data_IF_276471978349
#
_entry.id   IF_276471978349
#
_cell.length_a   1.000
_cell.length_b   1.000
_cell.length_c   1.000
_cell.angle_alpha   90.00
_cell.angle_beta   90.00
_cell.angle_gamma   90.00
#
_symmetry.space_group_name_H-M   'P 1'
#
loop_
_entity.id
_entity.type
_entity.pdbx_description
1 polymer ?
#
# COMPACT_ATOMS: atom_id res chain seq x y z
N UNK A 1 4.64 -52.74 61.81
CA UNK A 1 4.07 -51.56 61.74
C UNK A 1 5.64 -50.32 61.75
N UNK A 2 5.51 -49.78 60.31
CA UNK A 2 6.04 -48.71 60.39
C UNK A 2 7.56 -49.22 59.40
N UNK A 3 8.70 -48.12 58.51
CA UNK A 3 7.55 -46.63 57.96
C UNK A 3 8.81 -46.51 56.55
N UNK A 4 7.99 -46.75 55.36
CA UNK A 4 8.22 -46.15 54.35
C UNK A 4 8.34 -44.39 54.13
N UNK A 5 8.88 -43.96 53.24
CA UNK A 5 9.67 -42.87 52.44
C UNK A 5 10.31 -41.63 53.30
N UNK A 6 11.07 -41.80 52.88
CA UNK A 6 11.61 -40.13 52.36
C UNK A 6 12.91 -40.13 51.91
N UNK A 7 13.51 -39.24 50.90
CA UNK A 7 13.28 -38.74 49.84
C UNK A 7 13.88 -38.86 48.62
N UNK A 8 13.11 -39.04 47.54
CA UNK A 8 13.50 -38.87 45.85
C UNK A 8 12.87 -37.32 45.43
N UNK A 9 14.17 -36.58 45.23
CA UNK A 9 13.78 -35.28 44.52
C UNK A 9 15.68 -34.59 44.04
N UNK A 10 15.39 -34.58 42.86
CA UNK A 10 16.39 -33.91 42.15
C UNK A 10 18.12 -34.65 41.80
N UNK A 11 18.19 -34.59 40.77
CA UNK A 11 19.36 -34.50 40.07
C UNK A 11 19.86 -35.09 38.61
N UNK A 12 20.05 -34.06 37.67
CA UNK A 12 20.08 -34.26 36.08
C UNK A 12 20.76 -35.22 35.70
N UNK A 13 20.93 -35.59 34.27
CA UNK A 13 21.65 -35.92 33.44
C UNK A 13 21.20 -36.13 32.38
N UNK A 14 21.54 -35.32 31.19
CA UNK A 14 21.97 -34.95 30.02
C UNK A 14 22.35 -36.19 29.31
N UNK A 15 21.85 -35.65 27.50
CA UNK A 15 22.18 -36.14 26.43
C UNK A 15 21.26 -36.81 25.42
N UNK A 16 20.84 -36.20 24.44
CA UNK A 16 20.59 -36.47 23.05
C UNK A 16 20.26 -35.20 22.42
N UNK A 17 21.25 -34.36 21.74
CA UNK A 17 21.04 -33.48 20.82
C UNK A 17 21.85 -34.30 19.09
N UNK A 18 20.79 -34.91 18.48
CA UNK A 18 21.58 -35.13 17.43
C UNK A 18 20.11 -35.19 16.30
N UNK A 19 20.12 -34.07 15.26
CA UNK A 19 19.63 -34.44 13.89
C UNK A 19 17.82 -33.78 13.82
N UNK A 20 18.13 -32.14 14.00
CA UNK A 20 17.65 -32.10 12.63
C UNK A 20 17.87 -30.59 11.77
N UNK A 21 18.60 -31.05 10.85
CA UNK A 21 18.86 -30.11 9.85
C UNK A 21 18.37 -30.71 8.27
N UNK A 22 17.02 -30.20 8.24
CA UNK A 22 16.43 -30.61 7.19
C UNK A 22 15.29 -29.60 7.37
N UNK A 23 14.96 -28.56 7.14
CA UNK A 23 13.58 -27.86 5.96
C UNK A 23 13.98 -26.31 6.43
N UNK A 24 15.15 -25.51 5.27
CA UNK A 24 15.22 -24.33 5.03
C UNK A 24 14.27 -24.58 4.21
N UNK A 25 12.99 -24.64 4.45
CA UNK A 25 11.43 -24.01 3.31
C UNK A 25 11.38 -22.80 3.38
N UNK A 26 11.86 -22.02 2.52
CA UNK A 26 12.23 -20.47 2.31
C UNK A 26 10.81 -20.38 0.75
N UNK A 27 9.34 -20.63 1.47
CA UNK A 27 8.43 -20.67 0.77
C UNK A 27 8.46 -19.43 0.93
N UNK A 28 8.99 -18.59 0.42
CA UNK A 28 8.66 -17.04 0.45
C UNK A 28 6.97 -17.47 -0.70
N UNK A 29 5.71 -17.42 0.35
CA UNK A 29 4.41 -17.18 -0.33
C UNK A 29 3.84 -15.83 -1.05
N UNK A 30 4.48 -15.69 -2.40
CA UNK A 30 3.61 -15.46 -3.14
C UNK A 30 2.59 -16.03 -3.10
N UNK A 31 1.68 -15.54 -2.48
CA UNK A 31 -0.06 -15.67 -3.04
C UNK A 31 -0.24 -15.15 -3.89
N UNK A 32 0.24 -15.87 -5.02
CA UNK A 32 -0.34 -15.32 -6.86
C UNK A 32 -1.57 -16.08 -6.58
N UNK A 33 -2.49 -15.88 -6.17
CA UNK A 33 -3.73 -16.82 -6.37
C UNK A 33 -4.29 -16.65 -7.62
N UNK A 34 -4.18 -17.75 -8.52
CA UNK A 34 -5.10 -17.24 -9.95
C UNK A 34 -6.00 -16.99 -9.60
N UNK A 35 -6.68 -16.45 -8.91
CA UNK A 35 -7.88 -15.62 -8.79
C UNK A 35 -8.43 -14.82 -10.55
N UNK A 36 -8.78 -15.20 -11.62
CA UNK A 36 -8.94 -14.42 -12.47
C UNK A 36 -9.95 -13.18 -11.86
N UNK A 37 -9.02 -12.11 -12.26
CA UNK A 37 -9.35 -10.28 -12.30
C UNK A 37 -11.02 -10.51 -12.76
N UNK A 38 -11.70 -9.73 -11.76
CA UNK A 38 -12.71 -9.47 -12.20
C UNK A 38 -13.23 -8.21 -12.91
N UNK A 39 -13.90 -8.39 -14.27
CA UNK A 39 -13.63 -7.46 -15.45
C UNK A 39 -15.03 -6.58 -15.49
N UNK A 40 -15.85 -7.18 -14.68
CA UNK A 40 -17.32 -6.24 -14.58
C UNK A 40 -17.36 -5.96 -13.13
N UNK A 41 -18.12 -5.26 -12.64
CA UNK A 41 -18.75 -5.27 -11.30
C UNK A 41 -20.26 -4.64 -11.27
N UNK A 42 -20.65 -6.10 -10.90
CA UNK A 42 -22.37 -6.40 -10.94
C UNK A 42 -23.04 -5.84 -9.72
N UNK A 43 -22.16 -5.86 -8.73
CA UNK A 43 -22.50 -5.02 -7.06
C UNK A 43 -22.28 -3.98 -7.12
N UNK A 44 -23.12 -3.07 -6.32
CA UNK A 44 -23.04 -2.28 -5.24
C UNK A 44 -21.20 -2.70 -4.97
N UNK A 45 -20.84 -1.38 -4.94
CA UNK A 45 -18.92 -1.68 -4.66
C UNK A 45 -18.52 -0.21 -3.98
N UNK A 46 -18.34 -0.28 -2.56
CA UNK A 46 -17.78 1.44 -2.48
C UNK A 46 -16.04 1.43 -2.34
N UNK A 47 -15.78 2.20 -2.53
CA UNK A 47 -14.29 2.53 -2.62
C UNK A 47 -14.28 3.49 -1.86
N UNK A 48 -13.33 3.66 -0.09
CA UNK A 48 -12.79 4.76 0.34
C UNK A 48 -11.29 5.01 -0.12
N UNK A 49 -11.24 6.52 -0.53
CA UNK A 49 -10.41 6.89 -0.90
C UNK A 49 -9.76 8.14 -0.10
N UNK A 50 -8.84 8.21 0.39
CA UNK A 50 -7.73 8.82 1.55
C UNK A 50 -6.95 9.62 0.64
N UNK A 51 -7.02 11.17 0.86
CA UNK A 51 -6.59 12.20 0.44
C UNK A 51 -6.04 13.61 1.15
N UNK A 52 -5.15 14.16 0.64
CA UNK A 52 -4.94 15.52 1.56
C UNK A 52 -4.90 16.68 0.61
N UNK A 53 -4.89 16.44 -0.49
CA UNK A 53 -5.48 17.70 -1.07
C UNK A 53 -6.26 18.71 -0.94
N UNK A 54 -5.97 20.07 -1.26
CA UNK A 54 -6.54 21.47 -1.02
C UNK A 54 -7.08 21.86 -2.05
N UNK A 55 -8.02 23.05 -2.18
CA UNK A 55 -8.11 24.29 -2.97
C UNK A 55 -8.60 23.68 -4.32
N UNK A 56 -8.13 23.99 -5.54
CA UNK A 56 -8.04 24.18 -6.35
C UNK A 56 -7.78 22.71 -6.64
N UNK A 57 -6.83 21.44 -6.29
CA UNK A 57 -6.90 20.00 -6.46
C UNK A 57 -7.86 18.93 -6.14
N UNK A 58 -8.16 19.94 -4.78
CA UNK A 58 -9.36 18.90 -3.70
C UNK A 58 -11.15 18.77 -4.83
N UNK A 59 -10.90 20.07 -5.71
CA UNK A 59 -12.36 20.26 -6.64
C UNK A 59 -11.50 19.56 -7.71
N UNK A 60 -10.40 19.65 -8.26
CA UNK A 60 -10.31 18.86 -9.60
C UNK A 60 -10.79 17.24 -9.16
N UNK A 61 -10.38 16.31 -7.91
CA UNK A 61 -10.24 15.36 -7.77
C UNK A 61 -11.44 15.16 -7.54
N UNK A 62 -12.66 16.02 -6.43
CA UNK A 62 -13.79 15.42 -6.77
C UNK A 62 -14.06 15.56 -8.27
N UNK A 63 -14.41 16.30 -9.21
CA UNK A 63 -14.87 16.81 -10.81
C UNK A 63 -14.63 14.89 -11.27
N UNK A 64 -13.32 14.50 -11.28
CA UNK A 64 -12.83 14.00 -11.59
C UNK A 64 -13.48 12.06 -11.04
N UNK A 65 -13.53 12.45 -9.92
CA UNK A 65 -14.28 11.38 -9.11
C UNK A 65 -16.02 10.91 -9.76
N UNK A 66 -16.67 12.28 -9.90
CA UNK A 66 -18.17 12.38 -10.31
C UNK A 66 -18.33 11.74 -11.71
N UNK A 67 -17.16 12.17 -12.43
CA UNK A 67 -16.92 11.98 -14.20
C UNK A 67 -16.86 10.22 -13.86
N UNK A 68 -16.05 9.56 -12.93
CA UNK A 68 -15.72 8.39 -12.92
C UNK A 68 -17.02 7.87 -12.66
N UNK A 69 -17.67 7.65 -11.43
CA UNK A 69 -19.06 7.35 -10.78
C UNK A 69 -19.71 7.43 -11.73
N UNK A 70 -20.11 8.49 -12.87
CA UNK A 70 -21.37 8.47 -14.07
C UNK A 70 -21.01 6.81 -15.36
N UNK A 71 -19.96 6.89 -15.07
CA UNK A 71 -19.21 5.91 -16.22
C UNK A 71 -19.28 4.26 -15.20
N UNK A 72 -19.30 4.67 -14.20
CA UNK A 72 -19.26 3.41 -13.38
C UNK A 72 -20.46 2.64 -12.57
N UNK A 73 -21.52 3.41 -12.99
CA UNK A 73 -22.75 3.37 -11.56
C UNK A 73 -23.12 2.55 -11.11
N UNK A 74 -22.49 1.02 -10.60
CA UNK A 74 -21.78 0.16 -9.62
C UNK A 74 -20.82 0.67 -8.57
N UNK A 75 -20.20 1.30 -8.76
CA UNK A 75 -19.01 1.98 -8.34
C UNK A 75 -19.25 3.32 -7.54
N UNK A 76 -18.95 3.48 -5.87
CA UNK A 76 -18.92 4.19 -5.40
C UNK A 76 -17.68 5.04 -4.83
N UNK A 77 -17.16 5.95 -4.79
CA UNK A 77 -15.62 6.47 -4.30
C UNK A 77 -16.28 7.68 -2.93
N UNK A 78 -15.68 7.16 -1.73
CA UNK A 78 -16.05 7.77 -0.64
C UNK A 78 -14.81 8.72 -0.54
N UNK A 79 -14.80 9.88 -0.76
CA UNK A 79 -13.65 10.67 -0.53
C UNK A 79 -13.54 11.27 0.75
N UNK A 80 -12.19 11.22 1.00
CA UNK A 80 -12.34 11.40 2.47
C UNK A 80 -11.07 12.16 2.75
N UNK A 81 -10.75 13.53 3.17
CA UNK A 81 -9.81 14.29 3.22
C UNK A 81 -9.28 14.06 5.17
N UNK A 82 -8.04 13.71 4.60
CA UNK A 82 -7.22 13.12 6.00
C UNK A 82 -6.02 14.33 6.30
N UNK A 83 -6.66 15.49 6.62
CA UNK A 83 -6.30 16.89 7.25
C UNK A 83 -5.42 17.93 6.63
N UNK A 84 -5.80 17.48 5.42
CA UNK A 84 -5.37 18.86 4.46
C UNK A 84 -3.80 19.08 4.08
N UNK A 85 -3.19 18.47 5.03
CA UNK A 85 -1.60 18.19 4.96
C UNK A 85 -0.93 16.92 4.84
N UNK A 86 0.23 16.69 4.07
CA UNK A 86 0.62 15.14 3.89
C UNK A 86 1.14 14.36 5.37
N UNK A 87 1.61 15.24 6.43
CA UNK A 87 2.05 14.71 7.35
C UNK A 87 0.53 13.50 8.45
N UNK A 88 -0.29 15.05 8.54
CA UNK A 88 -1.28 13.66 8.99
C UNK A 88 -2.14 12.64 8.20
N UNK A 89 -1.94 12.73 7.01
CA UNK A 89 -2.28 11.73 6.49
C UNK A 89 -1.26 10.68 6.43
N UNK A 90 0.29 10.89 6.63
CA UNK A 90 1.16 9.61 6.60
C UNK A 90 0.77 9.16 8.10
N UNK A 91 0.98 10.14 8.96
CA UNK A 91 0.92 9.46 10.85
C UNK A 91 -0.76 8.66 10.79
N UNK A 92 -1.74 8.98 9.78
CA UNK A 92 -2.91 7.99 10.26
C UNK A 92 -2.94 6.86 9.11
N UNK A 93 -2.08 6.96 8.53
CA UNK A 93 -1.82 5.62 7.24
C UNK A 93 -0.86 4.51 7.89
N UNK A 94 0.09 4.92 8.76
CA UNK A 94 1.14 4.61 9.82
C UNK A 94 0.39 3.76 11.17
N UNK A 95 -0.51 4.77 11.80
CA UNK A 95 -1.40 3.86 13.37
C UNK A 95 -2.55 3.10 12.44
N UNK A 96 -2.70 3.10 11.29
CA UNK A 96 -4.10 2.34 10.55
C UNK A 96 -3.29 0.99 10.09
N UNK A 97 -2.10 1.10 10.13
CA UNK A 97 -1.44 -0.52 9.88
C UNK A 97 -1.66 -1.26 10.79
N UNK A 98 -1.87 -1.16 12.03
CA UNK A 98 -2.07 -2.14 13.42
C UNK A 98 -3.75 -2.90 13.32
N UNK A 99 -4.71 -1.81 12.33
CA UNK A 99 -5.53 -2.23 12.35
C UNK A 99 -6.31 -1.99 10.87
N UNK A 100 -5.77 -3.39 10.19
CA UNK A 100 -6.35 -3.00 8.50
C UNK A 100 -7.51 -2.99 8.01
N UNK A 101 -8.73 -3.34 9.41
CA UNK A 101 -10.13 -3.38 8.29
C UNK A 101 -10.55 -1.79 8.35
N UNK A 102 -9.81 -0.98 8.98
CA UNK A 102 -10.08 0.95 8.96
C UNK A 102 -9.06 1.17 8.00
N UNK A 103 -8.21 0.79 7.24
CA UNK A 103 -7.29 1.29 6.00
C UNK A 103 -8.35 1.66 4.85
N UNK A 104 -8.23 2.61 3.96
CA UNK A 104 -8.79 2.85 2.80
C UNK A 104 -8.92 1.60 1.65
N UNK A 105 -9.62 2.03 0.82
CA UNK A 105 -9.27 0.93 -0.25
C UNK A 105 -8.59 1.56 -1.21
N UNK A 106 -8.10 3.04 -1.16
CA UNK A 106 -7.07 3.35 -1.60
C UNK A 106 -6.57 4.70 -1.18
N UNK A 107 -5.78 4.55 -1.21
CA UNK A 107 -4.77 6.52 -0.66
C UNK A 107 -3.86 6.80 -1.22
N UNK A 108 -3.59 8.21 -1.80
CA UNK A 108 -2.97 8.91 -1.87
C UNK A 108 -1.57 9.05 -0.91
N UNK A 109 -0.28 8.70 -1.29
CA UNK A 109 1.08 8.44 -0.60
C UNK A 109 1.90 8.92 -1.58
N UNK A 110 3.29 9.43 -0.54
CA UNK A 110 4.55 9.66 -1.26
C UNK A 110 5.18 8.25 -1.29
N UNK A 111 6.27 7.96 -2.45
CA UNK A 111 6.85 6.93 -2.88
C UNK A 111 7.47 5.94 -1.36
N UNK A 112 8.17 6.66 -0.48
CA UNK A 112 8.88 6.58 0.93
C UNK A 112 8.22 5.60 1.89
N UNK A 113 6.61 6.05 2.00
CA UNK A 113 5.37 4.98 2.94
C UNK A 113 5.39 4.59 2.12
N UNK A 114 5.26 3.78 1.12
CA UNK A 114 4.77 2.51 0.43
C UNK A 114 6.04 1.40 0.94
N UNK A 115 7.25 1.78 0.87
CA UNK A 115 7.99 1.03 1.12
C UNK A 115 7.83 0.24 2.12
N UNK A 116 7.88 0.93 3.26
CA UNK A 116 7.22 0.59 4.59
C UNK A 116 6.19 -0.24 4.58
N UNK A 117 5.02 0.06 3.86
CA UNK A 117 3.51 -0.41 3.87
C UNK A 117 3.82 -2.23 2.91
N UNK A 118 4.45 -1.81 1.83
CA UNK A 118 5.06 -3.12 1.25
C UNK A 118 5.60 -3.99 1.77
N UNK A 119 6.74 -3.75 2.85
CA UNK A 119 7.61 -4.49 3.46
C UNK A 119 6.73 -4.85 4.53
N UNK A 120 5.90 -5.13 5.13
CA UNK A 120 4.66 -5.58 6.26
C UNK A 120 3.33 -6.28 5.01
N UNK A 121 3.69 -6.53 4.30
CA UNK A 121 2.56 -7.13 3.03
C UNK A 121 1.31 -6.39 3.11
N UNK A 122 1.14 -4.94 3.27
CA UNK A 122 -0.14 -4.54 3.33
C UNK A 122 -0.06 -3.53 2.18
N UNK A 123 0.44 -3.77 0.79
CA UNK A 123 -0.03 -3.45 -0.35
C UNK A 123 -0.19 -4.15 -1.29
N UNK A 124 -1.65 -4.41 -2.28
CA UNK A 124 -1.98 -4.94 -3.42
C UNK A 124 -0.84 -4.75 -4.32
N UNK A 125 -0.40 -5.88 -4.95
CA UNK A 125 0.66 -5.76 -6.08
C UNK A 125 -0.42 -5.59 -7.44
N UNK A 126 -0.23 -3.94 -8.13
CA UNK A 126 -0.87 -3.63 -9.03
C UNK A 126 -0.57 -4.23 -10.21
N UNK A 127 0.81 -5.02 -10.59
CA UNK A 127 1.20 -5.35 -11.96
C UNK A 127 0.77 -6.36 -12.48
N UNK A 128 -0.30 -7.26 -11.81
CA UNK A 128 -1.57 -7.96 -12.88
C UNK A 128 -2.79 -7.35 -13.56
N UNK A 129 -3.46 -6.06 -12.44
CA UNK A 129 -4.20 -5.37 -12.89
C UNK A 129 -3.78 -4.45 -14.14
N UNK A 130 -2.77 -4.18 -13.86
CA UNK A 130 -2.11 -2.71 -15.08
C UNK A 130 -1.70 -3.60 -16.04
N UNK A 131 -1.04 -4.72 -16.45
CA UNK A 131 -1.13 -5.53 -17.40
C UNK A 131 -2.54 -6.44 -18.25
N UNK A 132 -3.62 -6.66 -17.22
CA UNK A 132 -4.65 -6.75 -17.57
C UNK A 132 -5.05 -6.03 -19.36
N UNK A 133 -5.64 -6.62 -20.29
CA UNK A 133 -5.96 -5.62 -21.68
C UNK A 133 -7.35 -5.17 -21.24
N UNK A 134 -8.12 -5.47 -20.33
CA UNK A 134 -9.71 -5.84 -20.62
C UNK A 134 -10.17 -4.56 -19.34
N UNK A 135 -9.13 -4.22 -18.10
CA UNK A 135 -9.47 -3.61 -17.38
C UNK A 135 -8.09 -2.16 -16.91
N UNK A 136 -7.23 -2.58 -17.19
CA UNK A 136 -5.97 -1.92 -17.46
C UNK A 136 -5.33 -1.68 -18.10
N UNK A 137 -4.43 -1.16 -19.00
CA UNK A 137 -3.62 -0.76 -20.11
C UNK A 137 -3.35 -1.69 -21.08
N UNK A 138 -3.14 -3.02 -20.62
CA UNK A 138 -2.33 -3.94 -21.02
C UNK A 138 -0.85 -4.20 -20.76
N UNK A 139 0.11 -2.88 -20.60
CA UNK A 139 1.06 -3.28 -20.27
C UNK A 139 1.47 -1.50 -19.35
N UNK A 140 2.80 -1.47 -18.59
CA UNK A 140 3.48 -0.12 -18.68
C UNK A 140 3.21 0.66 -19.97
N UNK A 141 4.31 0.68 -21.00
CA UNK A 141 4.36 0.76 -21.57
C UNK A 141 3.31 1.82 -22.59
N UNK A 142 2.08 1.34 -22.65
CA UNK A 142 0.66 1.69 -23.59
C UNK A 142 -0.31 2.67 -21.90
N UNK A 143 0.50 2.72 -21.10
CA UNK A 143 -0.50 3.76 -20.07
C UNK A 143 0.20 5.38 -20.41
N UNK A 144 1.44 5.87 -21.03
CA UNK A 144 1.52 7.07 -21.23
C UNK A 144 2.37 7.48 -20.32
N UNK A 145 2.99 6.36 -19.19
CA UNK A 145 3.42 7.55 -17.86
C UNK A 145 4.56 7.47 -18.11
N UNK A 146 5.53 8.71 -17.96
CA UNK A 146 6.93 8.89 -17.87
C UNK A 146 7.64 7.91 -17.02
N UNK A 147 8.96 7.01 -17.47
CA UNK A 147 9.17 5.71 -16.34
C UNK A 147 9.77 6.52 -15.07
N UNK A 148 10.25 7.63 -15.35
CA UNK A 148 10.99 8.42 -13.72
C UNK A 148 9.67 9.01 -12.99
N UNK A 149 8.17 8.70 -13.06
CA UNK A 149 7.23 8.93 -12.50
C UNK A 149 6.58 7.43 -11.75
N UNK A 150 6.90 6.74 -13.04
CA UNK A 150 6.40 5.45 -12.96
C UNK A 150 7.05 4.70 -11.77
N UNK A 151 8.48 4.31 -11.96
CA UNK A 151 9.81 4.07 -10.49
C UNK A 151 9.63 4.38 -9.13
N UNK A 152 8.70 5.52 -9.24
CA UNK A 152 8.44 5.61 -7.93
C UNK A 152 7.14 5.04 -6.79
N UNK A 153 7.10 4.05 -7.65
CA UNK A 153 6.18 3.06 -6.66
C UNK A 153 6.22 1.57 -6.61
N UNK A 154 7.40 1.44 -8.14
CA UNK A 154 7.84 0.03 -8.11
C UNK A 154 8.99 -0.10 -6.87
N UNK A 155 8.44 -1.62 -6.40
CA UNK A 155 9.61 -1.81 -5.21
C UNK A 155 9.94 -3.17 -5.60
N UNK A 156 11.24 -3.56 -5.55
CA UNK A 156 11.57 -5.11 -6.07
C UNK A 156 10.88 -5.15 -6.83
N UNK A 157 10.90 -4.68 -8.20
CA UNK A 157 10.27 -4.99 -9.52
C UNK A 157 9.06 -5.46 -9.03
N UNK A 158 8.02 -5.09 -8.16
CA UNK A 158 6.87 -4.63 -7.77
C UNK A 158 6.45 -3.11 -7.77
N UNK A 159 5.13 -3.41 -8.78
CA UNK A 159 4.25 -1.90 -8.75
C UNK A 159 3.24 -2.10 -7.73
N UNK A 160 3.46 -1.10 -7.00
CA UNK A 160 2.03 -0.97 -5.80
C UNK A 160 1.83 0.37 -5.52
N UNK A 161 1.85 1.37 -6.76
CA UNK A 161 1.27 2.51 -6.52
C UNK A 161 1.03 2.76 -8.49
N UNK A 162 0.48 3.56 -8.61
CA UNK A 162 0.13 4.62 -9.74
C UNK A 162 0.62 5.98 -9.57
N UNK A 163 1.22 6.48 -10.22
CA UNK A 163 1.55 8.04 -10.34
C UNK A 163 0.19 8.80 -10.24
N UNK A 164 -0.28 9.66 -9.49
CA UNK A 164 -1.20 10.43 -9.68
C UNK A 164 -1.31 11.72 -9.37
N UNK A 165 -0.60 12.04 -8.51
CA UNK A 165 -0.30 13.84 -8.59
C UNK A 165 1.46 14.06 -8.18
N UNK A 166 2.02 14.83 -8.84
CA UNK A 166 3.60 14.77 -9.23
C UNK A 166 3.80 16.50 -8.89
N UNK A 167 4.55 16.71 -8.46
CA UNK A 167 5.51 18.50 -8.18
C UNK A 167 6.97 18.28 -8.54
N UNK A 168 7.23 19.21 -8.55
CA UNK A 168 8.35 19.66 -8.78
C UNK A 168 9.12 20.20 -7.85
N UNK A 169 9.98 20.31 -7.40
CA UNK A 169 10.50 21.74 -6.05
C UNK A 169 11.21 22.56 -7.04
N UNK A 170 10.36 24.25 -7.39
CA UNK A 170 10.95 25.50 -7.63
C UNK A 170 11.23 26.39 -6.73
N UNK A 171 12.33 27.23 -7.27
CA UNK A 171 12.87 28.49 -6.41
C UNK A 171 11.52 29.63 -7.04
N UNK A 172 11.01 30.16 -5.82
CA UNK A 172 10.50 31.07 -6.33
C UNK A 172 11.08 32.26 -5.52
N UNK A 173 11.53 33.51 -6.48
CA UNK A 173 12.25 34.40 -5.72
C UNK A 173 11.18 36.03 -6.55
N UNK A 174 11.65 37.35 -5.44
CA UNK A 174 11.34 38.22 -5.80
C UNK A 174 12.53 39.18 -6.69
N UNK A 175 12.25 38.97 -7.88
CA UNK A 175 12.89 39.85 -8.47
C UNK A 175 13.55 41.40 -8.14
N UNK A 176 12.87 41.91 -7.54
CA UNK A 176 12.96 43.20 -7.63
C UNK A 176 13.64 43.63 -6.34
N UNK A 177 13.34 42.16 -5.08
CA UNK A 177 14.12 42.26 -3.50
C UNK A 177 15.96 41.85 -4.19
N UNK A 178 15.84 41.15 -5.14
CA UNK A 178 16.69 40.60 -5.73
C UNK A 178 18.11 41.34 -5.97
N UNK A 179 17.13 42.13 -7.15
CA UNK A 179 18.22 43.58 -7.92
C UNK A 179 18.69 44.31 -6.62
N UNK A 180 17.71 44.75 -5.58
CA UNK A 180 17.92 46.15 -4.99
C UNK A 180 19.53 45.57 -3.47
N UNK A 181 19.63 44.51 -3.45
CA UNK A 181 20.55 43.92 -2.10
C UNK A 181 21.21 42.47 -2.89
#
# INVERSE_FOLDING_TARGET
>A
MKFYKKLVLTGAAALAVLGLSACSNNNSSSSSSNKKIPTKINKKTTVTFWYSLTGNAQSSLQKLTKDFEKKNPNITIKLQSQGGNYSDLQSKLVSGLQSPKDLPTITQAYPGWLYNAAKNNMLVNLTPYINNSEIGWGSYAKSGIKKALWDGANINGTQYGVPFNKSVEVLFYNKTLLDKY
#
